data_IF_904596361473
#
_entry.id   IF_904596361473
#
_cell.length_a   1.000
_cell.length_b   1.000
_cell.length_c   1.000
_cell.angle_alpha   90.00
_cell.angle_beta   90.00
_cell.angle_gamma   90.00
#
_symmetry.space_group_name_H-M   'P 1'
#
loop_
_entity.id
_entity.type
_entity.pdbx_description
1 polymer ?
#
# COMPACT_ATOMS: atom_id res chain seq x y z
N UNK A 1 -11.39 -0.75 19.26
CA UNK A 1 -10.16 -0.22 20.51
C UNK A 1 -10.43 1.11 20.62
N UNK A 2 -10.12 0.97 21.65
CA UNK A 2 -10.20 2.60 22.63
C UNK A 2 -9.17 3.69 22.05
N UNK A 3 -9.07 4.27 21.02
CA UNK A 3 -8.10 5.33 20.81
C UNK A 3 -7.68 6.54 21.86
N UNK A 4 -8.27 7.04 21.82
CA UNK A 4 -8.42 7.56 23.62
C UNK A 4 -7.58 7.17 24.61
N UNK A 5 -8.20 6.20 25.09
CA UNK A 5 -7.87 5.28 26.32
C UNK A 5 -6.22 4.75 25.76
N UNK A 6 -5.72 4.42 24.96
CA UNK A 6 -4.19 3.73 24.36
C UNK A 6 -3.71 5.15 24.86
N UNK A 7 -3.93 6.01 23.88
CA UNK A 7 -3.08 7.68 23.75
C UNK A 7 -2.75 8.35 25.22
N UNK A 8 -3.66 8.07 26.09
CA UNK A 8 -3.64 8.63 27.59
C UNK A 8 -2.27 7.61 28.33
N UNK A 9 -2.64 6.21 27.74
CA UNK A 9 -1.72 5.62 28.52
C UNK A 9 -0.64 5.16 28.11
N UNK A 10 0.00 5.93 26.85
CA UNK A 10 1.15 5.65 25.84
C UNK A 10 2.23 6.71 26.94
N UNK A 11 3.39 6.29 27.03
CA UNK A 11 4.27 7.26 27.39
C UNK A 11 4.65 8.61 26.50
N UNK A 12 5.72 9.42 26.38
CA UNK A 12 6.31 10.02 25.50
C UNK A 12 6.83 9.53 24.24
N UNK A 13 7.97 8.80 24.98
CA UNK A 13 8.70 7.83 24.17
C UNK A 13 7.98 7.01 23.33
N UNK A 14 6.97 6.35 23.65
CA UNK A 14 6.27 5.34 23.15
C UNK A 14 5.55 6.30 21.79
N UNK A 15 5.16 7.26 22.24
CA UNK A 15 3.85 8.10 21.69
C UNK A 15 4.94 8.86 20.52
N UNK A 16 6.61 8.76 21.10
CA UNK A 16 7.92 9.23 19.58
C UNK A 16 7.78 7.97 18.37
N UNK A 17 8.00 6.86 19.29
CA UNK A 17 8.39 5.73 18.63
C UNK A 17 7.04 5.27 17.33
N UNK A 18 5.85 5.71 17.54
CA UNK A 18 4.92 5.72 16.91
C UNK A 18 4.66 6.10 15.71
N UNK A 19 5.75 7.64 15.98
CA UNK A 19 5.85 8.24 14.69
C UNK A 19 7.60 7.98 13.81
N UNK A 20 8.15 7.15 13.97
CA UNK A 20 8.90 6.49 12.86
C UNK A 20 8.93 5.32 12.78
N UNK A 21 9.56 4.63 11.73
CA UNK A 21 9.41 3.31 11.12
C UNK A 21 10.52 2.88 11.78
N UNK A 22 9.75 1.64 12.13
CA UNK A 22 10.74 0.63 12.71
C UNK A 22 12.00 -0.01 11.81
N UNK A 23 11.49 -0.26 11.06
CA UNK A 23 12.49 -0.22 9.54
C UNK A 23 12.00 0.48 8.73
N UNK A 24 12.02 -0.69 7.46
CA UNK A 24 11.86 0.26 6.08
C UNK A 24 10.11 -0.07 5.62
N UNK A 25 9.75 -1.30 6.65
CA UNK A 25 8.38 -1.58 6.39
C UNK A 25 7.34 -2.10 7.49
N UNK A 26 8.15 -1.67 8.32
CA UNK A 26 7.32 -1.87 9.87
C UNK A 26 7.15 -0.61 10.98
N UNK A 27 5.63 -0.67 11.78
CA UNK A 27 5.68 0.12 12.59
C UNK A 27 6.38 0.12 14.08
N UNK A 28 6.78 0.41 14.81
CA UNK A 28 7.20 0.20 16.24
C UNK A 28 5.75 -0.89 16.84
N UNK A 29 6.20 -1.86 17.22
CA UNK A 29 5.17 -2.14 18.38
C UNK A 29 4.98 -1.33 19.29
N UNK A 30 3.78 -1.85 20.78
CA UNK A 30 3.84 -1.26 22.04
C UNK A 30 3.10 -2.54 22.61
N UNK A 31 3.56 -3.56 23.15
CA UNK A 31 3.19 -5.36 23.68
C UNK A 31 2.68 -4.24 24.88
N UNK A 32 2.68 -3.90 25.97
CA UNK A 32 2.18 -3.76 27.19
C UNK A 32 0.64 -3.23 26.53
N UNK A 33 0.82 -2.18 25.68
CA UNK A 33 -1.19 -1.88 25.14
C UNK A 33 -1.65 -2.69 24.08
N UNK A 34 -1.18 -4.05 23.60
CA UNK A 34 -1.54 -4.83 22.93
C UNK A 34 -1.27 -3.83 21.26
N UNK A 35 -0.44 -3.41 21.10
CA UNK A 35 -0.12 -2.61 19.45
C UNK A 35 0.40 -3.65 19.00
N UNK A 36 0.45 -3.93 17.99
CA UNK A 36 1.11 -5.18 17.03
C UNK A 36 1.69 -4.02 16.34
N UNK A 37 2.83 -4.30 15.96
CA UNK A 37 3.60 -3.58 14.18
C UNK A 37 2.69 -4.23 13.50
N UNK A 38 2.21 -2.95 12.30
CA UNK A 38 2.23 -3.05 11.13
C UNK A 38 2.98 -3.52 10.16
N UNK A 39 2.63 -4.10 9.42
CA UNK A 39 3.80 -4.52 7.80
C UNK A 39 2.91 -3.80 6.99
N UNK A 40 3.75 -2.95 6.29
CA UNK A 40 3.70 -2.35 4.75
C UNK A 40 4.53 -2.99 3.74
N UNK A 41 3.56 -2.55 2.16
CA UNK A 41 4.69 -3.34 1.60
C UNK A 41 4.28 -3.00 0.16
N UNK A 42 4.83 -2.60 -1.13
CA UNK A 42 4.70 -1.95 -2.05
C UNK A 42 3.62 -3.14 -2.52
N UNK A 43 2.70 -2.54 -3.75
CA UNK A 43 3.13 -1.30 -4.45
C UNK A 43 1.57 -1.51 -5.97
N UNK A 44 1.36 -0.36 -6.62
CA UNK A 44 0.04 0.22 -7.10
C UNK A 44 -0.25 -1.10 -8.09
N UNK A 45 0.68 -2.12 -8.65
CA UNK A 45 -0.02 -2.97 -9.52
C UNK A 45 0.55 -4.46 -9.14
N UNK A 46 0.99 -4.68 -8.21
CA UNK A 46 0.87 -5.72 -7.19
C UNK A 46 1.94 -6.29 -5.57
N UNK A 47 1.79 -7.14 -5.10
CA UNK A 47 2.32 -7.23 -3.78
C UNK A 47 3.87 -7.48 -4.08
N UNK A 48 4.49 -6.41 -3.38
CA UNK A 48 6.31 -6.83 -3.16
C UNK A 48 6.74 -6.83 -2.17
N UNK A 49 6.37 -7.46 -1.75
CA UNK A 49 6.75 -8.71 -0.26
C UNK A 49 8.41 -8.42 0.65
N UNK A 50 9.00 -8.18 0.83
CA UNK A 50 10.77 -8.72 0.76
C UNK A 50 10.36 -9.80 1.64
N UNK A 51 11.52 -11.12 1.13
CA UNK A 51 11.04 -12.86 1.84
C UNK A 51 12.12 -12.76 2.48
N UNK A 52 13.01 -12.12 3.33
CA UNK A 52 14.13 -11.77 4.05
C UNK A 52 14.73 -10.77 4.58
N UNK A 53 14.06 -9.89 5.31
CA UNK A 53 14.50 -8.36 5.62
C UNK A 53 15.92 -8.32 6.47
N UNK A 54 16.62 -9.32 6.36
CA UNK A 54 17.83 -9.37 7.48
C UNK A 54 19.17 -9.51 6.80
N UNK A 55 18.74 -9.53 5.37
CA UNK A 55 20.07 -9.50 4.46
C UNK A 55 19.45 -8.14 3.09
N UNK A 56 20.17 -6.83 3.75
CA UNK A 56 20.04 -5.51 2.96
C UNK A 56 20.29 -5.93 1.38
N UNK A 57 21.34 -6.58 0.96
CA UNK A 57 21.78 -6.75 -0.05
C UNK A 57 21.20 -8.35 -1.11
N UNK A 58 19.56 -8.64 -0.44
CA UNK A 58 18.79 -9.72 -0.96
C UNK A 58 17.36 -8.65 -1.56
N UNK A 59 17.50 -8.66 -2.81
CA UNK A 59 16.44 -7.89 -3.56
C UNK A 59 15.22 -8.74 -3.68
N UNK A 60 15.74 -9.75 -2.55
CA UNK A 60 14.48 -11.45 -3.20
C UNK A 60 13.04 -10.64 -2.35
N UNK A 61 12.00 -10.71 -3.47
CA UNK A 61 10.88 -10.72 -2.91
C UNK A 61 9.76 -12.11 -2.70
N UNK A 62 8.95 -11.95 -2.46
CA UNK A 62 8.08 -13.48 -2.42
C UNK A 62 7.41 -13.85 -3.83
N UNK A 63 7.11 -14.72 -4.10
CA UNK A 63 6.11 -14.81 -5.47
C UNK A 63 4.34 -14.10 -5.07
N UNK A 64 4.81 -13.21 -6.12
CA UNK A 64 3.09 -11.94 -6.24
C UNK A 64 2.50 -12.21 -7.36
N UNK A 65 1.35 -11.66 -8.31
CA UNK A 65 0.83 -11.60 -9.23
C UNK A 65 1.37 -10.12 -9.40
N UNK A 66 2.10 -10.27 -11.18
CA UNK A 66 2.27 -8.39 -11.13
C UNK A 66 1.35 -8.40 -12.18
N UNK A 67 0.08 -7.77 -11.65
CA UNK A 67 -1.26 -6.74 -12.86
C UNK A 67 -0.18 -5.74 -13.50
N UNK A 68 -0.82 -5.33 -15.10
CA UNK A 68 -1.07 -4.22 -15.88
C UNK A 68 -0.95 -2.80 -15.13
N UNK A 69 0.65 -2.16 -15.27
CA UNK A 69 0.49 -0.83 -14.57
C UNK A 69 -0.74 0.05 -14.83
N UNK A 70 -0.63 1.25 -14.20
CA UNK A 70 -2.54 1.87 -13.79
C UNK A 70 -2.51 2.71 -15.35
N UNK A 71 -1.35 3.17 -15.93
CA UNK A 71 -1.99 3.53 -17.56
C UNK A 71 -2.30 2.59 -18.40
N UNK A 72 -2.67 1.27 -18.55
CA UNK A 72 -2.61 0.01 -18.84
C UNK A 72 -4.52 -0.22 -18.21
N UNK A 73 -4.33 0.08 -17.42
CA UNK A 73 -5.58 -0.01 -16.63
C UNK A 73 -6.58 0.90 -16.95
N UNK A 74 -6.07 2.35 -16.61
CA UNK A 74 -6.84 3.81 -17.40
C UNK A 74 -7.64 3.43 -18.47
N UNK A 75 -6.60 2.97 -19.58
CA UNK A 75 -6.82 2.66 -20.83
C UNK A 75 -8.02 1.57 -20.79
N UNK A 76 -8.43 1.12 -20.16
CA UNK A 76 -10.04 -0.10 -20.45
C UNK A 76 -11.05 1.05 -19.68
N UNK A 77 -11.07 2.65 -19.46
CA UNK A 77 -12.26 3.21 -18.78
C UNK A 77 -12.97 2.69 -17.49
N UNK A 78 -12.82 1.18 -17.27
CA UNK A 78 -13.56 0.48 -16.30
C UNK A 78 -12.89 0.37 -15.57
N UNK A 79 -13.47 1.24 -14.25
CA UNK A 79 -13.55 1.09 -12.53
C UNK A 79 -13.95 -0.08 -12.25
N UNK A 80 -15.00 -0.67 -12.86
CA UNK A 80 -14.77 -2.61 -12.11
C UNK A 80 -13.59 -3.57 -12.13
N UNK A 81 -12.49 -3.09 -13.28
CA UNK A 81 -11.20 -3.77 -13.73
C UNK A 81 -10.45 -3.37 -12.30
N UNK A 82 -10.48 -2.29 -12.29
CA UNK A 82 -9.59 -1.87 -10.90
C UNK A 82 -10.00 -2.62 -9.53
N UNK A 83 -11.68 -2.34 -9.38
CA UNK A 83 -12.17 -3.22 -8.26
C UNK A 83 -11.48 -4.64 -8.32
N UNK A 84 -11.72 -5.18 -9.15
CA UNK A 84 -11.47 -7.10 -9.23
C UNK A 84 -9.83 -6.90 -9.01
N UNK A 85 -8.60 -5.58 -9.14
CA UNK A 85 -7.73 -6.00 -9.13
C UNK A 85 -7.55 -5.57 -7.61
N UNK A 86 -7.23 -4.58 -7.40
CA UNK A 86 -7.65 -4.46 -6.11
C UNK A 86 -8.04 -5.56 -4.83
N UNK A 87 -9.11 -6.23 -4.87
CA UNK A 87 -9.36 -7.43 -4.72
C UNK A 87 -8.62 -8.46 -4.30
N UNK A 88 -8.15 -9.16 -5.72
CA UNK A 88 -7.29 -9.90 -5.99
C UNK A 88 -5.40 -9.56 -5.08
N UNK A 89 -5.63 -8.24 -5.11
CA UNK A 89 -3.73 -7.86 -4.71
C UNK A 89 -4.57 -7.71 -2.96
N UNK A 90 -5.60 -7.43 -2.21
CA UNK A 90 -6.03 -7.50 -1.16
C UNK A 90 -5.98 -8.96 -0.50
N UNK A 91 -6.46 -9.98 -1.23
CA UNK A 91 -6.37 -11.29 -0.72
C UNK A 91 -4.63 -11.76 -0.76
N UNK A 92 -4.20 -11.38 -1.69
CA UNK A 92 -2.37 -11.91 -1.81
C UNK A 92 -1.97 -10.80 -0.45
N UNK A 93 -2.22 -9.61 0.07
CA UNK A 93 -2.07 -9.15 1.34
C UNK A 93 -2.08 -9.60 2.62
N UNK A 94 -3.62 -10.08 2.52
CA UNK A 94 -3.93 -10.80 3.66
C UNK A 94 -3.47 -12.26 3.97
N UNK A 95 -3.05 -12.57 2.60
CA UNK A 95 -2.85 -14.12 3.17
C UNK A 95 -0.84 -13.80 3.08
N UNK A 96 -0.13 -12.93 3.12
CA UNK A 96 1.34 -12.48 3.31
C UNK A 96 1.00 -11.43 4.54
N UNK A 97 0.49 -11.52 5.66
CA UNK A 97 0.30 -10.73 6.38
C UNK A 97 0.67 -8.92 6.50
N UNK A 98 0.40 -8.65 5.17
CA UNK A 98 0.96 -7.46 5.13
C UNK A 98 -0.89 -6.50 5.42
N UNK A 99 -0.65 -5.12 6.55
CA UNK A 99 -1.38 -4.43 6.40
C UNK A 99 -1.89 -3.57 5.84
N UNK A 100 -0.73 -2.78 5.23
CA UNK A 100 -0.88 -1.77 4.29
C UNK A 100 -0.76 -1.87 2.59
N UNK A 101 -0.85 -1.98 1.93
CA UNK A 101 -0.35 -1.54 0.85
C UNK A 101 -0.38 -0.04 0.03
N UNK A 102 0.95 -0.02 -0.29
CA UNK A 102 1.59 1.21 -1.08
C UNK A 102 1.09 1.92 -2.41
N UNK A 103 -0.53 2.05 -2.35
CA UNK A 103 -1.25 2.09 -3.47
C UNK A 103 -2.80 2.84 -3.31
N UNK A 104 -3.28 3.01 -4.32
CA UNK A 104 -2.47 3.36 -6.20
C UNK A 104 -1.62 4.40 -6.09
N UNK A 105 -0.91 4.78 -7.56
CA UNK A 105 -0.63 6.14 -7.37
C UNK A 105 -1.63 6.77 -8.73
N UNK A 106 -1.23 8.08 -7.83
CA UNK A 106 -2.82 9.00 -8.52
C UNK A 106 -2.17 10.22 -8.77
N UNK A 107 -0.58 10.49 -8.91
CA UNK A 107 -0.26 11.33 -9.45
C UNK A 107 -0.24 12.28 -10.59
N UNK A 108 -1.11 13.05 -10.95
CA UNK A 108 -1.74 13.69 -12.17
C UNK A 108 -0.07 13.70 -13.63
N UNK A 109 -0.30 13.00 -14.35
CA UNK A 109 0.41 12.85 -16.03
C UNK A 109 0.70 14.16 -16.53
N UNK A 110 1.20 15.55 -15.55
CA UNK A 110 1.39 16.50 -15.88
C UNK A 110 2.20 16.77 -17.22
N UNK A 111 3.09 16.43 -17.49
CA UNK A 111 4.03 15.54 -18.49
C UNK A 111 4.75 14.37 -18.94
N UNK A 112 4.50 14.64 -19.79
CA UNK A 112 5.04 12.99 -20.66
C UNK A 112 6.09 12.14 -19.94
N UNK A 113 7.09 13.46 -19.72
CA UNK A 113 8.80 12.93 -19.16
C UNK A 113 8.76 12.32 -18.06
N UNK A 114 7.62 12.88 -16.89
CA UNK A 114 7.88 12.27 -15.94
C UNK A 114 8.20 10.25 -15.50
N UNK A 115 8.93 10.07 -14.91
CA UNK A 115 9.24 8.67 -15.01
C UNK A 115 8.37 7.75 -14.56
N UNK A 116 7.53 7.88 -13.64
CA UNK A 116 6.73 7.37 -12.40
C UNK A 116 5.24 7.18 -13.44
N UNK A 117 5.26 8.02 -14.62
CA UNK A 117 4.11 8.26 -15.33
C UNK A 117 3.05 6.71 -15.59
N UNK A 118 3.76 5.55 -15.65
CA UNK A 118 3.37 4.55 -15.97
C UNK A 118 2.15 3.52 -15.11
N UNK A 119 2.62 4.02 -13.87
CA UNK A 119 2.08 3.81 -12.54
C UNK A 119 1.32 4.31 -11.74
N UNK A 120 1.06 6.12 -13.17
CA UNK A 120 -0.28 6.23 -12.73
C UNK A 120 -1.69 6.52 -13.51
N UNK A 121 -2.88 6.63 -12.97
CA UNK A 121 -3.88 6.20 -14.36
C UNK A 121 -3.66 7.23 -15.40
N UNK A 122 -4.06 8.51 -14.87
CA UNK A 122 -4.62 9.40 -16.34
C UNK A 122 -3.55 11.19 -15.83
N UNK A 123 -3.82 11.56 -17.45
CA UNK A 123 -3.51 13.12 -17.06
C UNK A 123 -5.02 13.91 -16.62
N UNK A 124 -5.71 13.73 -16.41
CA UNK A 124 -7.89 13.64 -16.57
C UNK A 124 -7.29 13.29 -15.30
N UNK A 125 -8.23 14.25 -14.17
CA UNK A 125 -8.72 14.55 -12.44
C UNK A 125 -9.26 13.45 -12.56
N UNK A 126 -10.47 13.26 -12.89
CA UNK A 126 -11.77 12.58 -12.99
C UNK A 126 -11.48 11.16 -13.70
N UNK A 127 -11.22 10.68 -14.31
CA UNK A 127 -10.65 9.03 -14.84
C UNK A 127 -9.40 8.90 -13.43
N UNK A 128 -8.45 9.65 -13.40
CA UNK A 128 -7.78 9.03 -12.02
C UNK A 128 -8.76 8.86 -10.67
N UNK A 129 -9.52 9.84 -10.14
CA UNK A 129 -10.39 9.19 -9.39
C UNK A 129 -10.90 8.28 -9.14
N UNK A 130 -11.77 8.17 -10.36
CA UNK A 130 -12.80 7.20 -10.66
C UNK A 130 -11.68 5.64 -10.30
N UNK A 131 -10.78 5.24 -11.51
CA UNK A 131 -9.76 4.19 -11.27
C UNK A 131 -9.52 3.83 -9.88
N UNK A 132 -9.01 5.11 -9.38
CA UNK A 132 -8.47 4.91 -8.01
C UNK A 132 -9.56 4.35 -6.93
N UNK A 133 -10.72 4.69 -7.16
CA UNK A 133 -11.81 4.57 -6.40
C UNK A 133 -12.10 2.89 -6.55
N UNK A 134 -12.36 2.04 -7.60
CA UNK A 134 -12.85 1.08 -7.51
C UNK A 134 -11.65 0.57 -7.04
N UNK A 135 -10.08 0.72 -7.64
CA UNK A 135 -9.06 -0.02 -7.13
C UNK A 135 -8.86 0.13 -5.37
N UNK A 136 -9.30 0.95 -5.05
CA UNK A 136 -9.21 0.96 -3.24
C UNK A 136 -10.39 0.34 -2.71
N UNK A 137 -11.83 0.85 -3.10
CA UNK A 137 -12.97 -0.19 -2.79
C UNK A 137 -12.70 -1.71 -2.92
N UNK A 138 -12.29 -1.94 -3.99
CA UNK A 138 -11.29 -3.56 -4.02
C UNK A 138 -10.37 -4.27 -3.33
N UNK A 139 -9.80 -3.53 -2.85
CA UNK A 139 -8.41 -3.64 -1.88
C UNK A 139 -9.32 -3.84 -0.22
N UNK A 140 -9.97 -3.21 0.04
CA UNK A 140 -10.63 -3.06 1.45
C UNK A 140 -11.69 -3.70 1.44
N UNK A 141 -11.87 -4.34 0.25
CA UNK A 141 -13.51 -5.60 0.85
C UNK A 141 -12.63 -6.93 0.98
#
# INVERSE_FOLDING_TARGET
>A
MDIEHIISELTREEKCALLVGFDHWRTYPIPRLDIPSIQMADGPHGLRKEANPVDPLQTKTIASVCYPPAVTLASSFDPEITFQVGEAIGKECRKEQVHVLLGPGINIKRNPLCGRSFEYYSEDPYLTAQMARGFVNGLKS
#
